data_IF_743689350997
#
_entry.id   IF_743689350997
#
_cell.length_a   1.000
_cell.length_b   1.000
_cell.length_c   1.000
_cell.angle_alpha   90.00
_cell.angle_beta   90.00
_cell.angle_gamma   90.00
#
_symmetry.space_group_name_H-M   'P 1'
#
loop_
_entity.id
_entity.type
_entity.pdbx_description
1 polymer ?
#
# COMPACT_ATOMS: atom_id res chain seq x y z
N UNK A 1 71.81 37.54 16.73
CA UNK A 1 73.25 36.55 16.35
C UNK A 1 73.96 37.53 16.20
N UNK A 2 75.74 36.95 16.94
CA UNK A 2 76.83 37.71 16.68
C UNK A 2 77.21 37.66 15.48
N UNK A 3 77.35 38.70 14.32
CA UNK A 3 77.85 38.65 13.25
C UNK A 3 79.75 37.98 13.23
N UNK A 4 79.90 37.20 12.13
CA UNK A 4 81.26 36.13 11.61
C UNK A 4 82.17 37.47 11.63
N UNK A 5 83.19 37.49 11.89
CA UNK A 5 84.75 38.09 11.23
C UNK A 5 84.88 38.01 10.27
N UNK A 6 85.26 39.08 9.28
CA UNK A 6 85.16 39.11 7.85
C UNK A 6 85.85 37.74 7.21
N UNK A 7 86.90 37.64 8.37
CA UNK A 7 87.92 36.33 7.67
C UNK A 7 87.28 35.10 8.37
N UNK A 8 86.11 34.86 8.95
CA UNK A 8 85.58 33.79 9.10
C UNK A 8 84.33 33.37 8.15
N UNK A 9 83.32 34.65 7.88
CA UNK A 9 82.66 34.85 6.76
C UNK A 9 83.39 34.50 5.26
N UNK A 10 84.80 34.69 5.13
CA UNK A 10 85.16 34.46 4.16
C UNK A 10 85.67 33.03 3.68
N UNK A 11 85.79 32.22 4.99
CA UNK A 11 86.55 30.70 4.95
C UNK A 11 85.37 30.02 4.67
N UNK A 12 84.31 30.68 5.27
CA UNK A 12 83.04 29.72 5.38
C UNK A 12 82.56 29.90 3.78
N UNK A 13 82.33 30.73 3.28
CA UNK A 13 81.89 30.89 1.73
C UNK A 13 82.84 30.21 0.73
N UNK A 14 83.92 30.00 0.59
CA UNK A 14 84.74 29.02 -0.10
C UNK A 14 84.46 27.63 0.11
N UNK A 15 84.03 27.35 1.24
CA UNK A 15 83.95 25.92 1.71
C UNK A 15 82.20 26.26 1.04
N UNK A 16 81.13 26.73 1.25
CA UNK A 16 79.61 26.45 0.67
C UNK A 16 79.94 26.82 -0.82
N UNK A 17 80.85 27.88 -1.40
CA UNK A 17 80.77 28.02 -3.12
C UNK A 17 80.82 25.87 -3.69
N UNK A 18 82.29 25.19 -2.91
CA UNK A 18 82.52 23.63 -3.12
C UNK A 18 81.44 23.22 -2.79
N UNK A 19 80.23 23.60 -2.33
CA UNK A 19 79.20 22.67 -1.93
C UNK A 19 78.30 22.74 -2.96
N UNK A 20 78.13 24.12 -3.31
CA UNK A 20 76.84 24.61 -4.88
C UNK A 20 77.40 23.79 -5.87
N UNK A 21 79.22 23.98 -6.02
CA UNK A 21 79.91 23.14 -7.24
C UNK A 21 79.37 21.97 -7.30
N UNK A 22 79.46 21.14 -6.20
CA UNK A 22 79.51 19.48 -5.83
C UNK A 22 77.81 19.44 -6.17
N UNK A 23 77.31 20.08 -5.81
CA UNK A 23 75.63 19.92 -6.04
C UNK A 23 75.32 20.12 -7.63
N UNK A 24 76.28 21.05 -8.37
CA UNK A 24 76.12 21.39 -9.46
C UNK A 24 76.37 19.84 -10.27
N UNK A 25 77.22 19.89 -9.89
CA UNK A 25 78.09 18.63 -10.63
C UNK A 25 77.02 17.41 -10.50
N UNK A 26 76.64 16.59 -8.93
CA UNK A 26 75.44 15.41 -8.79
C UNK A 26 74.31 16.17 -9.97
N UNK A 27 73.98 17.17 -10.03
CA UNK A 27 72.52 17.33 -10.82
C UNK A 27 73.17 17.41 -12.75
N UNK A 28 74.54 17.35 -13.13
CA UNK A 28 74.70 16.68 -13.89
C UNK A 28 75.08 15.42 -14.10
N UNK A 29 75.36 14.74 -13.52
CA UNK A 29 75.70 13.21 -13.39
C UNK A 29 74.16 12.65 -13.37
N UNK A 30 73.40 13.00 -12.48
CA UNK A 30 71.95 12.60 -12.60
C UNK A 30 71.21 12.23 -13.43
N UNK A 31 70.65 11.30 -13.85
CA UNK A 31 69.75 11.30 -15.27
C UNK A 31 68.50 12.47 -14.67
N UNK A 32 68.36 13.38 -15.67
CA UNK A 32 67.13 14.09 -15.95
C UNK A 32 66.28 13.11 -16.37
N UNK A 33 64.95 12.44 -16.13
CA UNK A 33 64.33 11.92 -16.88
C UNK A 33 63.96 12.41 -18.03
N UNK A 34 64.22 10.91 -18.87
CA UNK A 34 64.20 11.39 -20.32
C UNK A 34 62.51 11.37 -20.97
N UNK A 35 62.45 12.82 -21.17
CA UNK A 35 61.15 13.29 -21.76
C UNK A 35 61.37 14.34 -22.69
N UNK A 36 62.77 14.12 -23.25
CA UNK A 36 62.93 15.58 -24.38
C UNK A 36 63.75 14.97 -25.52
N UNK A 37 63.28 13.96 -26.15
CA UNK A 37 64.10 13.70 -27.51
C UNK A 37 63.77 13.02 -28.53
N UNK A 38 62.58 13.49 -29.33
CA UNK A 38 61.77 13.37 -30.43
C UNK A 38 62.21 12.73 -31.55
N UNK A 39 62.86 12.08 -31.78
CA UNK A 39 63.76 11.64 -33.21
C UNK A 39 63.38 10.26 -33.05
N UNK A 40 62.84 9.11 -32.23
CA UNK A 40 62.31 7.49 -32.25
C UNK A 40 60.97 6.86 -32.36
N UNK A 41 60.34 7.90 -32.50
CA UNK A 41 59.00 7.68 -32.09
C UNK A 41 58.11 7.37 -32.89
N UNK A 42 58.67 7.22 -34.23
CA UNK A 42 57.39 6.44 -35.17
C UNK A 42 57.41 5.21 -34.94
N UNK A 43 58.47 3.98 -34.37
CA UNK A 43 58.01 2.61 -34.24
C UNK A 43 57.72 1.90 -33.11
N UNK A 44 57.96 2.67 -31.89
CA UNK A 44 57.43 2.45 -30.63
C UNK A 44 55.96 2.75 -30.48
N UNK A 45 55.24 4.00 -31.09
CA UNK A 45 54.34 4.67 -30.79
C UNK A 45 53.03 3.32 -31.49
N UNK A 46 53.38 3.20 -32.60
CA UNK A 46 52.99 2.02 -33.89
C UNK A 46 52.41 0.49 -32.64
N UNK A 47 53.85 0.16 -32.57
CA UNK A 47 53.71 -0.97 -31.38
C UNK A 47 53.35 -1.14 -30.09
N UNK A 48 53.14 0.33 -29.41
CA UNK A 48 52.03 0.32 -28.24
C UNK A 48 50.80 0.02 -28.30
N UNK A 49 50.06 1.12 -29.92
CA UNK A 49 49.35 0.74 -30.25
C UNK A 49 48.31 -0.21 -30.51
N UNK A 50 49.24 -1.03 -31.52
CA UNK A 50 48.78 -2.66 -31.80
C UNK A 50 48.70 -3.34 -29.98
N UNK A 51 49.72 -2.84 -29.67
CA UNK A 51 49.13 -4.23 -28.39
C UNK A 51 48.54 -3.56 -27.52
N UNK A 52 47.83 -1.95 -27.31
CA UNK A 52 46.68 -1.36 -26.79
C UNK A 52 45.23 -1.82 -27.35
N UNK A 53 45.36 -2.29 -28.88
CA UNK A 53 44.15 -2.73 -29.66
C UNK A 53 44.12 -4.31 -29.06
N UNK A 54 44.99 -4.95 -28.73
CA UNK A 54 44.94 -6.39 -29.12
C UNK A 54 44.87 -6.77 -27.64
N UNK A 55 45.18 -5.65 -26.68
CA UNK A 55 44.46 -5.60 -25.09
C UNK A 55 43.18 -5.68 -24.89
N UNK A 56 42.52 -4.76 -25.81
CA UNK A 56 41.29 -4.28 -25.65
C UNK A 56 40.44 -5.32 -26.11
N UNK A 57 40.84 -6.23 -27.41
CA UNK A 57 40.34 -7.52 -28.05
C UNK A 57 40.14 -8.68 -26.90
N UNK A 58 41.44 -8.69 -26.34
CA UNK A 58 41.33 -9.94 -25.05
C UNK A 58 40.25 -9.51 -24.14
N UNK A 59 40.18 -8.50 -23.49
CA UNK A 59 39.50 -7.99 -22.41
C UNK A 59 38.09 -8.18 -23.00
N UNK A 60 37.54 -7.67 -24.14
CA UNK A 60 35.95 -7.98 -24.54
C UNK A 60 35.25 -9.27 -24.73
N UNK A 61 36.91 -10.07 -24.99
CA UNK A 61 36.72 -11.96 -25.52
C UNK A 61 36.64 -12.21 -23.83
N UNK A 62 37.47 -12.25 -23.16
CA UNK A 62 37.31 -12.36 -21.43
C UNK A 62 35.83 -11.86 -20.84
N UNK A 63 35.58 -10.92 -21.33
CA UNK A 63 34.27 -10.58 -20.45
C UNK A 63 33.01 -11.08 -21.30
N UNK A 64 33.26 -11.53 -22.25
CA UNK A 64 32.00 -12.60 -22.94
C UNK A 64 32.56 -13.98 -22.52
N UNK A 65 33.49 -14.60 -22.29
CA UNK A 65 33.57 -15.73 -21.69
C UNK A 65 32.79 -15.90 -20.57
N UNK A 66 33.20 -14.87 -19.65
CA UNK A 66 32.81 -14.75 -17.80
C UNK A 66 30.91 -14.43 -18.01
N UNK A 67 30.89 -13.59 -19.26
CA UNK A 67 29.37 -13.35 -19.47
C UNK A 67 28.21 -14.91 -19.51
N UNK A 68 29.48 -15.38 -20.70
CA UNK A 68 28.07 -17.12 -20.88
C UNK A 68 28.73 -18.09 -19.90
N UNK A 69 29.66 -18.26 -18.44
CA UNK A 69 29.27 -18.72 -17.21
C UNK A 69 28.44 -18.12 -16.58
N UNK A 70 27.51 -17.06 -16.80
CA UNK A 70 26.53 -16.77 -15.44
C UNK A 70 25.54 -16.61 -16.58
N UNK A 71 25.10 -16.95 -17.35
CA UNK A 71 23.57 -16.88 -18.78
C UNK A 71 22.85 -18.41 -18.01
N UNK A 72 23.75 -19.14 -17.24
CA UNK A 72 22.90 -20.85 -17.36
C UNK A 72 22.85 -20.98 -16.22
N UNK A 73 21.45 -19.82 -16.07
CA UNK A 73 21.09 -19.96 -14.55
C UNK A 73 19.93 -21.80 -14.66
N UNK A 74 20.49 -22.68 -14.29
CA UNK A 74 20.27 -24.11 -13.64
C UNK A 74 19.80 -24.45 -12.74
N UNK A 75 19.53 -24.63 -11.67
CA UNK A 75 19.64 -24.89 -9.88
C UNK A 75 19.66 -26.37 -10.15
N UNK A 76 20.35 -27.12 -9.94
CA UNK A 76 20.06 -28.69 -9.66
C UNK A 76 21.71 -28.96 -8.87
N UNK A 77 20.96 -29.64 -7.78
CA UNK A 77 22.10 -29.85 -6.78
C UNK A 77 22.81 -31.62 -7.52
N UNK A 78 23.69 -31.89 -7.28
CA UNK A 78 24.43 -33.24 -7.19
C UNK A 78 26.19 -33.57 -6.90
N UNK A 79 26.09 -34.47 -6.85
CA UNK A 79 27.77 -34.73 -5.72
C UNK A 79 29.22 -35.19 -7.11
N UNK A 80 29.97 -34.90 -6.49
CA UNK A 80 31.30 -35.24 -7.35
C UNK A 80 31.31 -36.30 -8.43
N UNK A 81 31.45 -36.28 -9.60
CA UNK A 81 31.93 -37.33 -10.59
C UNK A 81 32.62 -37.44 -11.62
N UNK A 82 33.80 -37.92 -11.23
CA UNK A 82 35.55 -37.36 -11.77
C UNK A 82 35.19 -38.05 -13.44
N UNK A 83 35.62 -36.82 -14.25
CA UNK A 83 36.12 -37.31 -15.88
C UNK A 83 37.31 -36.07 -15.78
N UNK A 84 38.43 -37.08 -15.89
CA UNK A 84 39.43 -36.68 -16.69
C UNK A 84 39.43 -35.91 -18.03
N UNK A 85 39.38 -34.58 -18.41
CA UNK A 85 39.46 -34.36 -19.52
C UNK A 85 39.60 -32.98 -19.99
N UNK A 86 39.85 -32.08 -18.44
CA UNK A 86 40.28 -30.50 -19.28
C UNK A 86 41.39 -30.01 -18.26
N UNK A 87 42.65 -30.70 -18.40
CA UNK A 87 44.09 -30.19 -17.93
C UNK A 87 44.50 -29.53 -19.49
N UNK A 88 44.55 -29.40 -20.24
CA UNK A 88 45.53 -28.62 -21.56
C UNK A 88 44.81 -27.23 -21.93
N UNK A 89 43.71 -27.18 -21.52
CA UNK A 89 43.85 -25.05 -21.56
C UNK A 89 43.52 -24.92 -20.36
N UNK A 90 44.16 -25.27 -19.62
CA UNK A 90 44.28 -24.26 -17.84
C UNK A 90 45.80 -23.63 -17.89
N UNK A 91 46.92 -24.30 -18.48
CA UNK A 91 48.57 -23.90 -18.63
C UNK A 91 48.58 -22.21 -19.26
N UNK A 92 48.09 -22.29 -20.50
CA UNK A 92 47.95 -21.31 -21.39
C UNK A 92 47.45 -19.92 -21.08
N UNK A 93 46.24 -20.06 -19.85
CA UNK A 93 46.06 -18.97 -18.98
C UNK A 93 46.73 -18.44 -17.55
N UNK A 94 47.48 -18.95 -17.34
CA UNK A 94 47.89 -19.07 -15.86
C UNK A 94 49.35 -18.32 -16.70
N UNK A 95 50.25 -18.70 -18.10
CA UNK A 95 51.10 -17.91 -18.42
C UNK A 95 51.11 -16.43 -18.88
N UNK A 96 50.04 -16.33 -19.60
CA UNK A 96 49.62 -15.15 -19.93
C UNK A 96 48.95 -14.64 -18.80
N UNK A 97 48.54 -15.00 -17.72
CA UNK A 97 48.49 -13.82 -16.95
C UNK A 97 49.94 -14.04 -16.14
N UNK A 98 50.41 -14.49 -15.67
CA UNK A 98 51.69 -14.09 -15.09
C UNK A 98 52.66 -13.10 -15.91
N UNK A 99 52.98 -13.27 -17.19
CA UNK A 99 53.40 -12.06 -18.48
C UNK A 99 52.87 -10.64 -17.61
N UNK A 100 51.21 -10.76 -17.84
CA UNK A 100 50.74 -9.60 -17.46
C UNK A 100 50.94 -8.63 -16.32
N UNK A 101 51.54 -9.80 -15.29
CA UNK A 101 51.62 -9.17 -13.94
C UNK A 101 52.57 -9.18 -13.71
N UNK A 102 53.59 -9.84 -14.45
CA UNK A 102 55.12 -9.16 -14.67
C UNK A 102 55.53 -7.53 -15.51
N UNK A 103 55.08 -7.38 -16.41
CA UNK A 103 54.74 -6.44 -17.17
C UNK A 103 54.15 -5.09 -16.32
N UNK A 104 53.00 -5.06 -15.94
CA UNK A 104 52.75 -4.66 -14.66
C UNK A 104 53.50 -4.07 -13.48
N UNK A 105 54.23 -5.34 -12.91
CA UNK A 105 55.05 -4.70 -12.00
C UNK A 105 56.29 -3.89 -12.69
N UNK A 106 57.28 -4.52 -13.54
CA UNK A 106 57.73 -3.46 -13.91
C UNK A 106 57.51 -2.36 -14.49
N UNK A 107 56.43 -1.89 -15.07
CA UNK A 107 56.08 -0.49 -15.23
C UNK A 107 55.67 0.37 -14.12
N UNK A 108 54.96 -0.40 -12.69
CA UNK A 108 55.32 -0.09 -11.83
C UNK A 108 56.55 0.30 -10.97
N UNK A 109 57.67 -0.34 -10.91
CA UNK A 109 58.73 -0.27 -10.78
C UNK A 109 59.70 1.06 -11.07
N UNK A 110 59.40 0.95 -12.88
CA UNK A 110 59.59 2.45 -13.68
C UNK A 110 58.98 3.37 -13.22
N UNK A 111 58.03 4.08 -13.20
CA UNK A 111 57.24 4.95 -12.55
C UNK A 111 57.89 5.66 -11.21
N UNK A 112 57.86 4.10 -10.19
CA UNK A 112 58.39 4.70 -9.06
C UNK A 112 59.51 5.03 -8.46
N UNK A 113 60.97 4.59 -9.53
CA UNK A 113 62.12 5.30 -10.25
C UNK A 113 62.03 6.75 -10.79
N UNK A 114 61.42 7.27 -11.93
CA UNK A 114 61.12 8.23 -11.83
C UNK A 114 60.51 9.08 -10.89
N UNK A 115 59.46 9.09 -10.25
CA UNK A 115 59.31 10.05 -9.04
C UNK A 115 60.03 9.96 -8.08
N UNK A 116 60.63 9.37 -7.35
CA UNK A 116 61.89 9.29 -6.86
C UNK A 116 62.91 9.93 -7.09
N UNK A 117 63.17 10.24 -8.56
CA UNK A 117 64.51 11.17 -9.05
C UNK A 117 64.02 12.00 -9.09
N UNK A 118 62.99 12.68 -9.90
CA UNK A 118 62.36 14.07 -9.46
C UNK A 118 62.27 14.03 -7.91
N UNK A 119 62.09 13.83 -7.23
CA UNK A 119 62.24 14.13 -5.82
C UNK A 119 63.35 14.38 -5.42
N UNK A 120 64.55 13.90 -5.81
CA UNK A 120 65.75 13.91 -5.36
C UNK A 120 66.44 14.87 -6.21
N UNK A 121 66.05 15.25 -7.16
CA UNK A 121 66.20 16.63 -8.02
C UNK A 121 65.68 17.44 -7.37
N UNK A 122 64.68 17.67 -7.14
CA UNK A 122 63.63 18.55 -6.19
C UNK A 122 64.43 18.99 -4.85
N UNK A 123 65.02 18.16 -4.15
CA UNK A 123 65.88 17.92 -3.08
C UNK A 123 67.12 18.69 -3.21
N UNK A 124 67.84 18.28 -4.17
CA UNK A 124 69.10 18.63 -4.46
C UNK A 124 68.75 20.57 -4.89
N UNK A 125 67.89 20.64 -5.70
CA UNK A 125 67.50 22.23 -6.23
C UNK A 125 67.62 22.39 -5.09
N UNK A 126 66.67 22.60 -4.04
CA UNK A 126 66.21 23.45 -3.05
C UNK A 126 67.27 23.79 -2.18
N UNK A 127 68.96 22.41 -1.52
CA UNK A 127 69.44 22.50 -0.74
C UNK A 127 70.61 23.30 -1.76
N UNK A 128 70.19 23.69 -3.31
CA UNK A 128 71.61 24.52 -3.97
C UNK A 128 70.89 25.68 -3.40
N UNK A 129 69.93 25.94 -3.68
CA UNK A 129 69.12 27.61 -3.42
C UNK A 129 69.50 27.68 -1.94
N UNK A 130 69.35 27.30 -0.80
CA UNK A 130 69.07 27.13 0.72
C UNK A 130 70.80 27.65 0.81
N UNK A 131 71.95 26.69 0.19
CA UNK A 131 73.35 27.02 0.22
C UNK A 131 73.47 28.61 -0.32
N UNK A 132 73.56 28.84 -1.88
CA UNK A 132 73.67 29.90 -2.34
C UNK A 132 73.41 31.39 -2.07
N UNK A 133 71.87 31.27 -1.47
CA UNK A 133 71.37 32.16 -0.84
C UNK A 133 72.24 32.28 0.82
N UNK A 134 72.53 31.15 1.53
CA UNK A 134 73.33 31.62 2.71
C UNK A 134 75.03 31.75 2.44
N UNK A 135 75.38 31.99 1.08
CA UNK A 135 76.61 31.95 0.70
C UNK A 135 76.58 33.50 0.40
N UNK A 136 75.49 34.38 -0.25
CA UNK A 136 75.26 35.59 -0.68
C UNK A 136 75.14 36.36 0.93
N UNK A 137 74.27 35.64 1.36
CA UNK A 137 74.00 36.39 2.67
C UNK A 137 75.41 36.68 3.71
N UNK A 138 76.08 35.58 3.83
CA UNK A 138 77.56 35.58 4.74
C UNK A 138 78.52 36.40 3.87
N UNK A 139 78.67 36.99 2.68
CA UNK A 139 79.28 37.53 1.70
C UNK A 139 78.95 38.85 2.19
N UNK A 140 77.43 39.33 1.99
CA UNK A 140 77.14 40.28 2.38
C UNK A 140 77.10 41.23 3.70
N UNK A 141 76.85 40.51 4.75
CA UNK A 141 75.93 41.02 5.67
C UNK A 141 76.88 40.17 6.88
N UNK A 142 77.89 39.32 6.76
CA UNK A 142 78.44 38.33 7.49
C UNK A 142 77.30 37.49 8.53
N UNK A 143 76.20 36.88 7.95
CA UNK A 143 75.19 36.86 8.93
C UNK A 143 74.88 35.04 8.44
N UNK A 144 74.56 34.56 8.71
CA UNK A 144 73.62 33.19 8.17
C UNK A 144 72.30 32.99 8.30
N UNK A 145 71.73 33.85 8.69
CA UNK A 145 70.25 33.93 9.70
C UNK A 145 69.40 33.52 7.97
N UNK A 146 69.61 33.35 7.03
CA UNK A 146 68.63 32.65 6.06
C UNK A 146 68.88 30.79 6.23
N UNK A 147 69.52 30.07 6.52
CA UNK A 147 69.65 28.79 6.96
C UNK A 147 69.21 28.28 8.06
N UNK A 148 68.52 29.96 8.89
CA UNK A 148 67.86 29.16 10.00
C UNK A 148 66.50 29.33 9.71
N UNK A 149 66.21 30.50 9.04
CA UNK A 149 65.46 30.50 8.18
C UNK A 149 64.34 29.38 7.46
N UNK A 150 65.42 28.79 6.93
CA UNK A 150 65.16 27.48 6.23
C UNK A 150 64.78 26.40 6.70
N UNK A 151 65.69 26.34 7.88
CA UNK A 151 65.44 24.83 8.65
C UNK A 151 63.94 25.05 9.59
N UNK A 152 63.43 26.27 10.06
CA UNK A 152 63.13 26.38 10.66
C UNK A 152 61.25 26.70 9.79
N UNK A 153 61.80 27.06 8.57
CA UNK A 153 60.73 26.59 7.66
C UNK A 153 60.43 24.88 7.45
N UNK A 154 61.19 23.96 7.16
CA UNK A 154 61.23 23.12 7.42
C UNK A 154 60.72 22.37 8.65
N UNK A 155 60.94 22.59 9.68
CA UNK A 155 60.13 22.31 10.68
C UNK A 155 58.78 22.54 10.70
N UNK A 156 58.34 23.67 10.54
CA UNK A 156 57.23 23.69 10.39
C UNK A 156 56.50 23.20 9.53
N UNK A 157 56.85 22.60 8.01
CA UNK A 157 56.45 21.65 7.13
C UNK A 157 56.31 20.66 7.74
N UNK A 158 57.14 19.83 8.53
CA UNK A 158 57.07 19.27 9.18
C UNK A 158 56.25 18.62 10.24
N UNK A 159 55.86 19.42 10.84
CA UNK A 159 54.58 19.66 12.09
C UNK A 159 53.55 19.30 11.08
N UNK A 160 53.09 20.35 9.91
CA UNK A 160 51.62 20.84 9.60
C UNK A 160 51.78 19.29 8.89
N UNK A 161 52.57 18.41 8.56
CA UNK A 161 52.09 16.73 7.81
C UNK A 161 52.18 16.03 8.98
N UNK A 162 52.66 16.32 10.26
CA UNK A 162 52.46 15.12 10.96
C UNK A 162 50.85 15.91 11.65
N UNK A 163 50.54 16.51 11.84
CA UNK A 163 49.08 17.24 12.20
C UNK A 163 48.07 16.76 11.31
N UNK A 164 48.01 16.62 9.85
CA UNK A 164 47.33 16.09 8.81
C UNK A 164 47.30 14.70 8.93
N UNK A 165 48.48 14.22 9.06
CA UNK A 165 48.45 12.33 9.35
C UNK A 165 47.46 12.27 10.60
N UNK A 166 47.59 13.08 10.91
CA UNK A 166 46.60 12.28 13.19
C UNK A 166 44.95 13.07 12.30
N UNK A 167 45.02 14.18 11.68
CA UNK A 167 43.68 14.81 11.55
C UNK A 167 42.98 13.33 10.30
N UNK A 168 44.06 12.95 8.94
CA UNK A 168 43.54 12.06 8.50
C UNK A 168 42.81 10.69 8.92
N UNK A 169 43.86 10.37 10.11
CA UNK A 169 43.67 8.64 10.92
C UNK A 169 42.44 9.19 11.93
N UNK A 170 42.63 9.79 12.16
CA UNK A 170 40.75 10.18 13.14
C UNK A 170 39.70 10.46 12.04
N UNK A 171 40.28 10.94 11.03
CA UNK A 171 39.11 11.27 9.90
C UNK A 171 38.16 9.95 9.55
N UNK A 172 39.62 8.86 9.31
CA UNK A 172 39.16 7.88 8.46
C UNK A 172 38.64 6.61 9.75
N UNK A 173 39.20 6.80 11.62
CA UNK A 173 38.34 5.95 12.20
C UNK A 173 36.90 6.94 12.67
N UNK A 174 36.40 7.76 12.08
CA UNK A 174 35.23 8.20 12.32
C UNK A 174 34.00 7.88 11.03
N UNK A 175 34.94 7.86 9.71
CA UNK A 175 34.05 7.25 8.87
C UNK A 175 33.70 5.85 8.83
N UNK A 176 34.67 5.15 9.27
CA UNK A 176 34.63 3.95 9.71
C UNK A 176 33.06 3.71 10.29
N UNK A 177 33.41 4.24 11.98
CA UNK A 177 32.31 4.22 12.51
C UNK A 177 31.02 4.89 12.33
N UNK A 178 31.21 5.99 11.59
CA UNK A 178 29.54 6.26 10.82
C UNK A 178 29.11 5.33 10.05
N UNK A 179 29.54 4.73 9.11
CA UNK A 179 29.89 3.66 8.01
C UNK A 179 28.84 2.13 8.80
N UNK A 180 29.35 2.15 10.17
CA UNK A 180 29.39 1.05 10.85
C UNK A 180 27.64 1.06 11.62
N UNK A 181 27.59 2.56 11.93
CA UNK A 181 25.94 2.83 12.25
C UNK A 181 25.18 3.03 11.38
N UNK A 182 25.41 2.93 10.00
CA UNK A 182 24.75 3.60 9.06
C UNK A 182 24.18 2.37 8.86
N UNK A 183 25.25 1.12 8.72
CA UNK A 183 24.75 -0.08 8.82
C UNK A 183 23.75 -0.65 9.47
N UNK A 184 23.94 -0.52 10.57
CA UNK A 184 23.58 -1.14 12.14
C UNK A 184 21.76 -0.33 11.98
N UNK A 185 21.93 0.86 11.49
CA UNK A 185 20.53 1.74 11.78
C UNK A 185 19.60 0.76 10.14
N UNK A 186 20.63 1.06 9.21
CA UNK A 186 19.35 0.05 8.15
C UNK A 186 19.04 -1.39 8.35
N UNK A 187 19.85 -2.17 9.28
CA UNK A 187 19.35 -3.30 9.67
C UNK A 187 18.06 -3.41 10.50
N UNK A 188 18.39 -2.54 11.61
CA UNK A 188 17.69 -1.90 12.37
C UNK A 188 15.67 -1.66 12.08
N UNK A 189 16.21 -0.39 10.67
CA UNK A 189 14.58 -0.38 9.90
C UNK A 189 14.36 -1.25 8.98
N UNK A 190 14.94 -2.12 8.62
CA UNK A 190 14.89 -3.35 7.64
C UNK A 190 14.07 -4.98 8.42
N UNK A 191 14.43 -4.55 9.91
CA UNK A 191 13.56 -5.78 10.94
C UNK A 191 12.65 -5.30 11.30
N UNK A 192 12.06 -3.71 11.81
CA UNK A 192 11.31 -2.92 11.99
C UNK A 192 10.09 -2.94 10.80
N UNK A 193 10.48 -3.18 9.31
CA UNK A 193 9.60 -2.98 8.24
C UNK A 193 8.92 -4.20 8.31
N UNK A 194 9.66 -5.58 8.07
CA UNK A 194 9.53 -6.86 8.65
C UNK A 194 8.25 -7.05 9.55
N UNK A 195 8.55 -6.47 10.89
CA UNK A 195 7.78 -6.76 11.76
C UNK A 195 6.49 -6.44 11.57
N UNK A 196 6.92 -4.78 10.99
CA UNK A 196 5.09 -4.19 10.44
C UNK A 196 4.28 -4.94 9.34
N UNK A 197 5.36 -5.67 8.44
CA UNK A 197 4.44 -6.00 6.74
C UNK A 197 4.21 -7.65 7.68
N UNK A 198 4.64 -7.84 9.09
CA UNK A 198 3.89 -9.25 9.60
C UNK A 198 2.64 -9.18 10.50
N UNK A 199 2.54 -7.85 11.08
CA UNK A 199 1.65 -7.16 11.81
C UNK A 199 0.21 -7.12 10.76
N UNK A 200 0.37 -6.47 9.51
CA UNK A 200 -0.48 -5.61 8.69
C UNK A 200 -0.93 -7.07 8.05
N UNK A 201 -0.20 -8.27 8.20
CA UNK A 201 -0.73 -9.40 7.16
C UNK A 201 -1.54 -10.30 8.55
N UNK A 202 -1.14 -10.11 9.93
CA UNK A 202 -2.04 -10.64 10.61
C UNK A 202 -3.30 -9.58 10.75
N UNK A 203 -3.58 -8.03 10.79
CA UNK A 203 -4.32 -7.60 10.76
C UNK A 203 -5.34 -8.14 9.27
N UNK A 204 -4.63 -7.97 8.37
CA UNK A 204 -5.55 -8.33 7.30
C UNK A 204 -6.69 -9.68 7.42
N UNK A 205 -5.77 -10.62 8.46
CA UNK A 205 -6.44 -11.97 8.81
C UNK A 205 -7.29 -11.66 9.30
N UNK A 206 -7.28 -11.22 10.59
CA UNK A 206 -8.72 -11.18 11.62
C UNK A 206 -9.68 -10.06 10.72
N UNK A 207 -9.51 -9.20 10.26
CA UNK A 207 -10.68 -8.25 9.44
C UNK A 207 -11.08 -9.12 8.50
N UNK A 208 -10.53 -10.14 7.74
CA UNK A 208 -11.40 -10.86 6.65
C UNK A 208 -11.96 -12.08 7.89
N UNK A 209 -11.51 -12.58 8.89
CA UNK A 209 -12.33 -13.60 9.42
C UNK A 209 -13.40 -12.22 10.15
N UNK A 210 -13.35 -11.11 10.80
CA UNK A 210 -14.36 -10.74 11.49
C UNK A 210 -15.13 -10.47 10.30
N UNK A 211 -15.49 -10.24 9.13
CA UNK A 211 -16.09 -9.51 7.92
C UNK A 211 -16.88 -11.10 7.98
N UNK A 212 -16.22 -12.14 7.51
CA UNK A 212 -16.89 -13.80 7.50
C UNK A 212 -17.81 -13.64 8.84
N UNK A 213 -17.62 -13.61 10.06
CA UNK A 213 -18.30 -13.79 11.11
C UNK A 213 -19.62 -12.44 10.95
N UNK A 214 -19.36 -11.57 11.02
CA UNK A 214 -20.71 -10.60 10.40
C UNK A 214 -21.33 -10.66 9.54
N UNK A 215 -21.18 -11.22 8.62
CA UNK A 215 -21.83 -11.99 7.49
C UNK A 215 -22.34 -12.89 7.80
N UNK A 216 -22.24 -14.10 8.25
CA UNK A 216 -23.01 -15.20 8.72
C UNK A 216 -23.53 -14.76 9.78
N UNK A 217 -23.46 -14.16 10.71
CA UNK A 217 -24.52 -13.56 12.12
C UNK A 217 -25.40 -12.52 11.45
N UNK A 218 -25.35 -11.80 10.29
CA UNK A 218 -26.34 -11.16 9.59
C UNK A 218 -27.20 -11.70 8.85
N UNK A 219 -26.50 -12.80 8.07
CA UNK A 219 -27.38 -13.97 7.20
C UNK A 219 -28.20 -14.71 8.37
N UNK A 220 -27.87 -15.39 9.69
CA UNK A 220 -28.52 -16.03 10.59
C UNK A 220 -29.68 -15.14 10.97
N UNK A 221 -29.15 -13.67 11.45
CA UNK A 221 -30.55 -12.92 12.09
C UNK A 221 -31.27 -12.27 11.19
N UNK A 222 -30.88 -12.46 10.15
CA UNK A 222 -32.03 -12.18 8.66
C UNK A 222 -33.16 -13.67 8.59
N UNK A 223 -32.65 -14.39 8.17
CA UNK A 223 -33.06 -15.70 8.24
C UNK A 223 -33.92 -16.10 9.28
N UNK A 224 -33.68 -15.76 10.54
CA UNK A 224 -34.30 -15.79 11.85
C UNK A 224 -35.48 -14.88 11.70
N UNK A 225 -35.46 -14.09 12.02
CA UNK A 225 -36.55 -12.87 11.66
C UNK A 225 -37.34 -13.23 10.78
N UNK A 226 -37.24 -13.52 9.59
CA UNK A 226 -38.03 -13.37 8.53
C UNK A 226 -38.65 -14.53 8.45
N UNK A 227 -38.34 -15.78 9.39
CA UNK A 227 -39.15 -17.23 9.46
C UNK A 227 -39.58 -16.97 10.84
N UNK A 228 -39.60 -15.68 12.31
CA UNK A 228 -40.85 -15.07 13.09
C UNK A 228 -41.58 -14.62 12.35
N UNK A 229 -41.23 -13.63 11.35
CA UNK A 229 -42.88 -12.85 10.55
C UNK A 229 -43.60 -13.60 10.15
N UNK A 230 -42.68 -14.33 9.02
CA UNK A 230 -43.68 -15.89 8.07
C UNK A 230 -44.74 -16.53 9.11
N UNK A 231 -44.04 -17.06 10.20
CA UNK A 231 -44.74 -17.95 11.35
C UNK A 231 -45.68 -17.18 11.82
N UNK A 232 -45.53 -16.03 12.24
CA UNK A 232 -46.71 -14.86 12.99
C UNK A 232 -47.35 -14.75 11.95
N UNK A 233 -47.31 -14.07 10.69
CA UNK A 233 -48.17 -13.88 9.66
C UNK A 233 -49.08 -15.19 9.37
N UNK A 234 -48.66 -16.19 9.02
CA UNK A 234 -49.49 -17.44 8.69
C UNK A 234 -50.55 -18.01 9.88
N UNK A 235 -49.88 -17.83 11.32
CA UNK A 235 -50.92 -17.85 12.22
C UNK A 235 -51.83 -16.71 12.31
N UNK A 236 -52.01 -15.31 11.66
CA UNK A 236 -52.88 -14.61 11.65
C UNK A 236 -53.93 -14.47 10.39
N UNK A 237 -53.32 -15.07 9.23
CA UNK A 237 -53.78 -15.50 7.98
C UNK A 237 -54.80 -16.79 8.06
N UNK A 238 -54.32 -17.61 9.19
CA UNK A 238 -55.22 -18.88 9.60
C UNK A 238 -56.20 -18.86 10.89
N UNK A 239 -56.33 -17.39 11.66
CA UNK A 239 -56.85 -16.88 12.74
C UNK A 239 -58.04 -16.17 11.79
N UNK A 240 -57.64 -15.34 10.84
CA UNK A 240 -58.71 -14.20 10.07
C UNK A 240 -59.21 -15.46 9.04
N UNK A 241 -58.78 -16.25 8.24
CA UNK A 241 -59.83 -17.34 7.61
C UNK A 241 -61.03 -18.00 8.27
N UNK A 242 -60.84 -18.96 9.62
CA UNK A 242 -61.43 -18.92 10.71
C UNK A 242 -62.71 -18.13 10.73
N UNK A 243 -62.49 -16.45 11.48
CA UNK A 243 -63.52 -16.04 11.60
C UNK A 243 -63.98 -15.35 10.27
N UNK A 244 -63.55 -15.46 8.97
CA UNK A 244 -64.33 -15.42 8.19
C UNK A 244 -65.18 -16.28 7.29
N UNK A 245 -65.06 -17.66 7.74
CA UNK A 245 -65.65 -19.11 7.79
C UNK A 245 -66.92 -18.37 8.29
N UNK A 246 -66.61 -18.08 9.89
CA UNK A 246 -68.04 -17.95 10.94
C UNK A 246 -68.27 -16.61 10.13
N UNK A 247 -68.44 -15.74 10.44
CA UNK A 247 -69.08 -14.42 9.39
C UNK A 247 -69.79 -15.12 8.23
N UNK A 248 -69.12 -15.84 7.73
CA UNK A 248 -70.00 -16.31 6.49
C UNK A 248 -71.17 -17.11 6.47
N UNK A 249 -70.90 -18.05 7.53
CA UNK A 249 -71.96 -19.17 8.63
C UNK A 249 -73.08 -18.18 9.11
N UNK A 250 -72.80 -16.62 9.39
CA UNK A 250 -73.37 -16.18 10.52
C UNK A 250 -74.48 -15.68 9.78
N UNK A 251 -73.89 -14.72 8.44
CA UNK A 251 -74.69 -14.39 7.17
C UNK A 251 -75.90 -15.06 6.67
N UNK A 252 -75.48 -16.07 6.15
CA UNK A 252 -75.71 -17.41 5.67
C UNK A 252 -77.35 -18.01 6.66
N UNK A 253 -77.29 -17.66 8.03
CA UNK A 253 -77.86 -18.28 8.95
C UNK A 253 -78.91 -16.65 9.31
N UNK A 254 -78.45 -15.59 9.08
CA UNK A 254 -78.97 -13.99 9.14
C UNK A 254 -80.24 -14.25 7.77
N UNK A 255 -79.78 -14.66 6.58
CA UNK A 255 -80.32 -14.81 5.58
C UNK A 255 -81.44 -15.58 5.30
N UNK A 256 -81.26 -16.65 6.11
CA UNK A 256 -82.14 -17.82 6.09
C UNK A 256 -83.46 -17.31 7.57
N UNK A 257 -83.02 -16.94 8.42
CA UNK A 257 -83.99 -16.48 9.42
C UNK A 257 -84.86 -15.06 8.72
N UNK A 258 -84.61 -14.43 7.78
CA UNK A 258 -84.66 -13.18 7.15
C UNK A 258 -86.13 -13.90 6.00
N UNK A 259 -85.25 -14.88 5.67
CA UNK A 259 -86.80 -15.40 4.39
C UNK A 259 -87.62 -16.50 4.80
N UNK A 260 -87.65 -16.81 6.27
CA UNK A 260 -88.50 -17.52 6.98
C UNK A 260 -89.48 -16.62 7.81
N UNK A 261 -88.80 -15.53 8.65
CA UNK A 261 -90.01 -14.43 9.05
C UNK A 261 -90.89 -13.81 7.96
N UNK A 262 -90.43 -13.40 6.49
CA UNK A 262 -90.75 -13.22 5.30
C UNK A 262 -92.10 -13.89 5.13
N UNK A 263 -91.67 -15.13 4.84
CA UNK A 263 -92.74 -16.38 4.44
C UNK A 263 -93.66 -16.59 5.88
N UNK A 264 -93.38 -16.79 7.28
CA UNK A 264 -94.18 -16.68 8.26
C UNK A 264 -95.02 -15.07 7.90
N UNK A 265 -94.76 -13.90 7.67
CA UNK A 265 -95.18 -12.80 7.71
C UNK A 265 -96.33 -12.85 6.56
N UNK A 266 -96.04 -13.23 5.32
CA UNK A 266 -96.79 -13.38 4.81
C UNK A 266 -97.98 -14.26 4.88
N UNK A 267 -97.91 -15.65 5.49
CA UNK A 267 -98.88 -16.41 5.41
C UNK A 267 -100.04 -16.05 6.64
N UNK A 268 -99.69 -15.41 7.61
CA UNK A 268 -99.87 -14.71 8.56
C UNK A 268 -100.71 -13.19 8.14
N UNK A 269 -100.45 -12.53 7.33
CA UNK A 269 -100.89 -11.40 6.89
C UNK A 269 -102.33 -12.42 5.73
N UNK A 270 -101.79 -13.64 5.17
CA UNK A 270 -102.73 -14.44 4.49
C UNK A 270 -104.50 -14.28 5.21
N UNK A 271 -103.61 -15.38 6.04
CA UNK A 271 -104.71 -15.99 7.70
C UNK A 271 -105.42 -14.77 7.88
N UNK A 272 -105.18 -13.84 8.58
CA UNK A 272 -105.68 -12.28 9.18
C UNK A 272 -106.59 -11.60 7.54
N UNK A 273 -106.15 -11.60 6.47
CA UNK A 273 -106.92 -11.28 5.53
C UNK A 273 -108.30 -12.19 5.12
N UNK A 274 -108.01 -13.81 5.65
CA UNK A 274 -109.45 -14.72 5.35
C UNK A 274 -109.75 -14.40 6.30
N UNK A 275 -109.83 -14.15 7.70
CA UNK A 275 -110.68 -14.13 8.61
C UNK A 275 -111.10 -12.98 8.67
N UNK A 276 -110.88 -11.64 8.80
CA UNK A 276 -111.47 -10.18 8.56
C UNK A 276 -112.51 -10.47 7.20
N UNK A 277 -112.06 -10.83 6.08
CA UNK A 277 -113.20 -11.47 4.95
C UNK A 277 -114.51 -11.62 5.51
N UNK A 278 -113.94 -13.21 6.28
CA UNK A 278 -115.35 -13.66 7.02
C UNK A 278 -115.80 -12.92 8.19
N UNK A 279 -115.36 -12.29 8.95
CA UNK A 279 -116.10 -11.54 9.66
C UNK A 279 -116.63 -9.92 9.05
N UNK A 280 -116.21 -9.56 7.75
CA UNK A 280 -116.45 -8.40 7.33
C UNK A 280 -118.16 -9.28 6.56
N UNK A 281 -118.09 -10.34 5.98
CA UNK A 281 -119.05 -11.22 5.81
C UNK A 281 -120.44 -11.24 6.55
N UNK A 282 -119.98 -12.00 8.00
CA UNK A 282 -120.50 -12.56 9.18
C UNK A 282 -121.40 -10.64 9.55
N UNK A 283 -120.79 -9.78 9.66
CA UNK A 283 -121.42 -8.51 10.20
C UNK A 283 -122.40 -7.75 8.78
N UNK A 284 -122.01 -8.17 7.72
CA UNK A 284 -123.42 -7.67 7.05
C UNK A 284 -124.14 -8.55 6.45
N UNK A 285 -124.18 -9.94 6.61
CA UNK A 285 -125.32 -10.86 7.06
C UNK A 285 -126.14 -10.57 8.06
N UNK A 286 -125.29 -10.09 9.92
CA UNK A 286 -126.44 -10.01 10.66
C UNK A 286 -126.87 -8.69 10.55
N UNK A 287 -126.36 -7.88 10.08
CA UNK A 287 -126.97 -6.59 9.46
C UNK A 287 -128.17 -6.77 8.57
N UNK A 288 -128.16 -7.66 7.85
CA UNK A 288 -129.50 -7.72 6.30
C UNK A 288 -130.30 -8.43 7.12
N UNK A 289 -129.24 -9.72 8.02
CA UNK A 289 -130.76 -10.30 8.72
C UNK A 289 -131.59 -10.11 9.94
N UNK A 290 -130.91 -8.53 10.79
CA UNK A 290 -131.94 -7.84 11.89
C UNK A 290 -132.52 -6.86 10.97
N UNK A 291 -132.17 -5.80 9.49
CA UNK A 291 -132.97 -4.97 9.41
C UNK A 291 -134.17 -5.66 8.43
N UNK A 292 -134.22 -7.50 7.83
CA UNK A 292 -134.90 -8.10 8.00
C UNK A 292 -135.74 -8.15 8.97
N UNK A 293 -135.63 -8.56 10.04
CA UNK A 293 -136.44 -9.19 10.83
C UNK A 293 -137.28 -7.58 11.63
N UNK A 294 -136.34 -6.28 11.30
CA UNK A 294 -137.18 -5.21 12.04
C UNK A 294 -137.85 -4.83 11.16
N UNK A 295 -138.61 -5.13 9.55
CA UNK A 295 -138.95 -4.83 8.35
C UNK A 295 -140.48 -5.91 8.49
N UNK A 296 -140.29 -7.58 9.58
CA UNK A 296 -140.90 -7.75 9.83
C UNK A 296 -142.09 -7.50 10.84
N UNK A 297 -140.97 -7.14 11.81
CA UNK A 297 -142.02 -6.88 13.33
C UNK A 297 -142.48 -5.29 12.98
N UNK A 298 -142.23 -4.73 11.84
CA UNK A 298 -142.74 -3.38 11.67
C UNK A 298 -144.05 -3.67 11.27
N UNK A 299 -144.00 -4.60 10.14
CA UNK A 299 -144.82 -4.87 9.09
C UNK A 299 -145.75 -6.35 9.73
N UNK A 300 -145.59 -6.78 10.83
CA UNK A 300 -146.60 -7.02 12.02
C UNK A 300 -147.34 -6.30 12.86
N UNK A 301 -146.52 -4.84 12.91
CA UNK A 301 -147.23 -4.06 13.85
C UNK A 301 -148.38 -2.94 12.78
N UNK A 302 -147.62 -2.80 11.89
CA UNK A 302 -148.73 -2.01 11.18
C UNK A 302 -149.92 -2.93 10.75
N UNK A 303 -149.67 -4.45 10.47
CA UNK A 303 -150.83 -5.31 10.42
C UNK A 303 -151.76 -5.24 11.63
N UNK A 304 -150.79 -5.24 13.10
CA UNK A 304 -151.92 -5.32 14.20
C UNK A 304 -152.31 -4.06 14.36
N UNK A 305 -151.92 -2.85 13.91
CA UNK A 305 -152.21 -1.73 14.11
C UNK A 305 -153.72 -1.39 12.91
N UNK A 306 -153.35 -1.75 11.73
CA UNK A 306 -154.74 -1.94 10.94
C UNK A 306 -155.80 -2.83 11.44
N UNK A 307 -155.42 -3.82 11.99
CA UNK A 307 -156.33 -5.22 12.29
C UNK A 307 -157.08 -4.19 13.94
N UNK A 308 -156.39 -3.53 14.48
CA UNK A 308 -157.21 -2.78 15.75
C UNK A 308 -158.21 -1.56 15.19
N UNK A 309 -157.49 -0.57 13.95
CA UNK A 309 -157.96 0.46 13.58
C UNK A 309 -159.53 -0.15 13.06
N UNK A 310 -159.45 -1.52 11.78
CA UNK A 310 -160.50 -2.22 11.59
C UNK A 310 -161.54 -2.65 12.96
N UNK A 311 -161.39 -3.26 13.87
CA UNK A 311 -161.66 -3.14 15.17
C UNK A 311 -162.58 -2.18 15.69
N UNK A 312 -161.47 -0.84 15.95
CA UNK A 312 -162.61 -0.21 15.97
C UNK A 312 -163.71 0.69 14.99
N UNK A 313 -163.70 0.65 14.07
CA UNK A 313 -164.28 1.07 13.22
C UNK A 313 -165.70 -0.05 13.25
N UNK A 314 -165.60 -1.01 13.29
CA UNK A 314 -166.59 -2.13 14.02
C UNK A 314 -167.16 -1.82 14.76
N UNK A 315 -166.48 -1.39 16.00
CA UNK A 315 -167.04 -1.03 17.46
C UNK A 315 -167.41 0.88 17.11
N UNK A 316 -167.58 1.44 16.34
CA UNK A 316 -168.02 2.81 16.08
C UNK A 316 -169.26 2.46 15.26
N UNK A 317 -169.21 1.64 14.47
CA UNK A 317 -170.42 1.13 13.71
C UNK A 317 -171.72 0.67 14.79
N UNK A 318 -171.55 -0.14 15.66
CA UNK A 318 -172.75 -0.44 16.48
C UNK A 318 -172.86 0.69 17.99
N UNK A 319 -173.21 1.78 17.23
CA UNK A 319 -173.30 2.49 18.41
C UNK A 319 -174.74 3.67 17.38
#
# INVERSE_FOLDING_TARGET
MEKLTHLEALLFTAVLENCVDQLSILGHIMPVSHEGRTDISHTGSQEIKEILETEKELDINYQELVSARQGSGERVTCLPLKSTEHKQQLGKTEELKSTHHLSKRAMKQSVLSVEQLRKIQAARQYASDVITVTMKMMQESGTFNSLTEANEREKAKKSKFHDFLIREEEGKKEIKSLQKQLQDVKKETEIELQNRDAMIDYLKDELQEMKAKANTESSYTKKSTDLQVHQTQKKCSNAESVLDKEIQDLRRKTDEEIRIHMETENFLRQQHKKVEEKLQYWMAKYENDTDAKDEELDALKASKANNLERLQRLAEEVR
#
